data_IF_932081332198
#
_entry.id   IF_932081332198
#
_cell.length_a   1.000
_cell.length_b   1.000
_cell.length_c   1.000
_cell.angle_alpha   90.00
_cell.angle_beta   90.00
_cell.angle_gamma   90.00
#
_symmetry.space_group_name_H-M   'P 1'
#
loop_
_entity.id
_entity.type
_entity.pdbx_description
1 polymer ?
#
# COMPACT_ATOMS: atom_id res chain seq x y z
N UNK A 1 4.48 8.45 -20.29
CA UNK A 1 6.09 8.69 -20.19
C UNK A 1 6.87 7.39 -19.29
N UNK A 2 7.04 6.71 -19.93
CA UNK A 2 8.31 5.48 -19.09
C UNK A 2 8.95 6.06 -17.79
N UNK A 3 9.13 6.17 -16.90
CA UNK A 3 10.38 6.54 -16.18
C UNK A 3 11.13 5.02 -15.30
N UNK A 4 12.44 5.81 -15.94
CA UNK A 4 13.45 4.27 -15.73
C UNK A 4 13.98 4.56 -13.97
N UNK A 5 14.37 3.40 -13.51
CA UNK A 5 14.73 3.40 -12.22
C UNK A 5 16.29 2.48 -12.05
N UNK A 6 17.04 2.79 -11.19
CA UNK A 6 18.28 1.45 -10.76
C UNK A 6 18.87 1.69 -9.67
N UNK A 7 18.54 0.40 -9.52
CA UNK A 7 18.58 0.27 -7.77
C UNK A 7 20.43 -0.34 -7.71
N UNK A 8 21.40 0.91 -7.02
CA UNK A 8 22.71 0.27 -7.14
C UNK A 8 22.78 -0.34 -6.50
N UNK A 9 24.23 -1.35 -5.94
CA UNK A 9 24.57 -1.78 -4.71
C UNK A 9 23.27 -2.77 -4.18
N UNK A 10 22.86 -3.47 -4.86
CA UNK A 10 22.23 -4.66 -4.82
C UNK A 10 23.36 -6.00 -4.59
N UNK A 11 22.73 -6.65 -3.47
CA UNK A 11 24.04 -8.00 -2.89
C UNK A 11 23.31 -8.97 -4.49
N UNK A 12 24.71 -9.53 -4.66
CA UNK A 12 24.35 -10.86 -6.24
C UNK A 12 23.66 -11.97 -5.56
N UNK A 13 23.83 -12.00 -3.94
CA UNK A 13 22.69 -13.31 -3.42
C UNK A 13 21.73 -12.78 -3.64
N UNK A 14 20.77 -11.50 -3.59
CA UNK A 14 19.67 -11.05 -3.12
C UNK A 14 18.95 -10.67 -4.64
N UNK A 15 19.86 -10.47 -5.82
CA UNK A 15 19.84 -10.29 -7.23
C UNK A 15 19.67 -11.23 -7.60
N UNK A 16 20.42 -12.52 -7.44
CA UNK A 16 20.21 -13.83 -7.85
C UNK A 16 18.46 -14.83 -7.28
N UNK A 17 18.48 -14.17 -6.18
CA UNK A 17 17.16 -14.78 -5.39
C UNK A 17 15.99 -14.43 -5.87
N UNK A 18 15.99 -13.26 -6.50
CA UNK A 18 14.96 -12.18 -7.03
C UNK A 18 14.96 -13.05 -8.68
N UNK A 19 15.97 -13.07 -9.26
CA UNK A 19 15.78 -14.03 -10.69
C UNK A 19 15.61 -15.26 -10.53
N UNK A 20 15.65 -15.94 -9.54
CA UNK A 20 15.35 -17.41 -9.46
C UNK A 20 13.69 -17.29 -8.90
N UNK A 21 12.90 -15.94 -8.26
CA UNK A 21 11.53 -16.36 -7.59
C UNK A 21 11.41 -15.58 -9.35
N UNK A 22 11.69 -14.33 -10.29
CA UNK A 22 11.07 -14.16 -11.73
C UNK A 22 10.63 -15.57 -12.59
N UNK A 23 11.76 -16.31 -12.65
CA UNK A 23 11.68 -17.60 -13.49
C UNK A 23 10.84 -18.31 -12.96
N UNK A 24 10.23 -18.55 -11.71
CA UNK A 24 9.53 -19.28 -11.25
C UNK A 24 8.04 -18.89 -11.54
N UNK A 25 8.12 -17.42 -11.76
CA UNK A 25 7.03 -17.15 -11.91
C UNK A 25 6.66 -16.77 -13.70
N UNK A 26 7.65 -17.19 -14.33
CA UNK A 26 7.79 -16.85 -15.86
C UNK A 26 7.70 -15.27 -16.25
N UNK A 27 8.40 -14.54 -15.66
CA UNK A 27 8.74 -13.44 -15.89
C UNK A 27 9.87 -12.76 -15.95
N UNK A 28 10.41 -11.96 -16.67
CA UNK A 28 11.80 -11.35 -16.83
C UNK A 28 12.02 -10.75 -15.45
N UNK A 29 13.40 -10.67 -14.61
CA UNK A 29 13.67 -9.73 -13.10
C UNK A 29 12.93 -8.61 -13.05
N UNK A 30 13.11 -7.73 -14.36
CA UNK A 30 12.85 -6.63 -14.27
C UNK A 30 11.29 -6.15 -14.24
N UNK A 31 10.41 -7.25 -14.92
CA UNK A 31 9.24 -7.00 -14.71
C UNK A 31 8.35 -7.80 -13.27
N UNK A 32 8.91 -8.23 -12.53
CA UNK A 32 8.81 -8.88 -11.16
C UNK A 32 8.98 -7.99 -10.55
N UNK A 33 10.24 -7.42 -10.62
CA UNK A 33 10.44 -6.49 -9.73
C UNK A 33 10.00 -5.32 -9.83
N UNK A 34 9.61 -4.78 -10.73
CA UNK A 34 8.34 -3.78 -10.94
C UNK A 34 7.06 -4.06 -10.43
N UNK A 35 6.45 -5.52 -10.37
CA UNK A 35 5.01 -5.72 -9.79
C UNK A 35 5.69 -5.80 -8.54
N UNK A 36 6.58 -6.11 -7.82
CA UNK A 36 6.43 -6.15 -6.40
C UNK A 36 6.67 -4.73 -5.86
N UNK A 37 7.59 -3.56 -6.59
CA UNK A 37 7.32 -2.30 -6.53
C UNK A 37 5.95 -1.49 -6.47
N UNK A 38 4.94 -1.90 -7.48
CA UNK A 38 4.07 -1.69 -7.53
C UNK A 38 3.00 -2.12 -6.12
N UNK A 39 2.71 -3.26 -5.88
CA UNK A 39 2.35 -4.09 -4.64
C UNK A 39 2.79 -3.24 -3.69
N UNK A 40 3.75 -2.85 -3.41
CA UNK A 40 4.38 -2.13 -2.38
C UNK A 40 3.80 -1.02 -2.30
N UNK A 41 3.41 0.17 -3.47
CA UNK A 41 3.35 1.48 -3.51
C UNK A 41 1.94 1.42 -3.45
N UNK A 42 0.99 0.35 -3.92
CA UNK A 42 -0.35 0.15 -3.22
C UNK A 42 -0.72 0.20 -1.97
N UNK A 43 -0.26 -0.60 -0.95
CA UNK A 43 0.00 -0.36 0.68
C UNK A 43 0.29 0.98 1.10
N UNK A 44 -0.66 2.26 1.87
CA UNK A 44 0.18 3.25 2.02
C UNK A 44 0.29 2.62 3.78
N UNK A 45 1.45 3.09 3.59
CA UNK A 45 2.21 3.29 5.40
C UNK A 45 0.75 3.87 6.33
N UNK A 46 0.93 2.75 7.03
CA UNK A 46 -0.17 3.10 8.58
C UNK A 46 -0.05 4.72 8.72
N UNK A 47 1.55 5.09 8.83
CA UNK A 47 1.76 6.91 9.20
C UNK A 47 0.37 7.42 7.72
N UNK A 48 0.72 7.11 6.34
CA UNK A 48 0.32 7.48 4.95
C UNK A 48 -1.28 7.47 5.19
N UNK A 49 -1.71 6.39 5.30
CA UNK A 49 -3.04 6.22 5.67
C UNK A 49 -3.68 7.25 6.44
N UNK A 50 -3.18 7.46 8.05
CA UNK A 50 -3.79 8.32 9.23
C UNK A 50 -3.54 9.30 8.88
N UNK A 51 -2.97 10.19 7.81
CA UNK A 51 -2.61 11.73 7.48
C UNK A 51 -3.68 11.74 6.26
N UNK A 52 -4.02 10.54 5.29
CA UNK A 52 -5.19 10.71 4.44
C UNK A 52 -6.65 10.59 5.34
N UNK A 53 -7.12 9.80 6.55
CA UNK A 53 -8.21 9.90 7.21
C UNK A 53 -8.32 11.07 7.44
N UNK A 54 -7.29 11.07 8.54
CA UNK A 54 -7.25 13.20 8.80
C UNK A 54 -7.51 14.20 8.38
N UNK A 55 -7.05 13.81 6.86
CA UNK A 55 -7.47 15.31 5.99
C UNK A 55 -8.62 14.68 5.44
N UNK A 56 -9.42 13.59 5.26
CA UNK A 56 -10.91 13.01 4.56
C UNK A 56 -11.56 14.14 5.42
N UNK A 57 -11.66 13.15 7.01
CA UNK A 57 -12.81 13.83 8.47
C UNK A 57 -12.43 14.87 8.01
N UNK A 58 -11.78 15.91 8.01
CA UNK A 58 -11.71 17.39 7.96
C UNK A 58 -12.23 18.23 6.39
N UNK A 59 -11.84 17.45 5.29
CA UNK A 59 -12.93 17.72 4.38
C UNK A 59 -14.07 17.49 3.93
N UNK A 60 -14.36 16.51 4.74
CA UNK A 60 -16.28 16.24 4.87
C UNK A 60 -16.64 16.67 5.61
N UNK A 61 -16.41 17.43 6.87
CA UNK A 61 -16.77 18.41 7.58
C UNK A 61 -17.89 18.28 8.61
N UNK A 62 -18.30 16.37 8.79
CA UNK A 62 -19.46 15.79 9.15
C UNK A 62 -18.80 15.60 10.76
N UNK A 63 -19.21 16.34 11.42
CA UNK A 63 -18.95 15.74 13.19
C UNK A 63 -20.19 14.64 13.42
N UNK A 64 -19.70 13.33 14.00
CA UNK A 64 -20.38 13.33 14.65
C UNK A 64 -20.13 12.91 16.30
N UNK A 65 -20.93 13.26 17.53
CA UNK A 65 -20.62 13.09 19.18
C UNK A 65 -20.69 11.42 19.15
N UNK A 66 -19.62 11.26 19.86
CA UNK A 66 -19.58 9.88 20.26
C UNK A 66 -20.77 8.94 20.65
N UNK A 67 -21.79 9.98 21.58
CA UNK A 67 -22.80 9.19 22.14
C UNK A 67 -24.01 8.81 20.65
N UNK A 68 -23.66 9.25 19.40
CA UNK A 68 -24.80 9.48 18.50
C UNK A 68 -24.33 8.24 17.72
N UNK A 69 -22.79 7.86 17.43
CA UNK A 69 -22.48 6.77 17.20
C UNK A 69 -22.44 5.43 17.50
N UNK A 70 -22.39 5.61 18.95
CA UNK A 70 -22.75 4.55 19.73
C UNK A 70 -24.22 4.18 19.64
N UNK A 71 -25.40 4.87 19.53
CA UNK A 71 -26.49 4.72 19.28
C UNK A 71 -27.18 3.98 18.23
N UNK A 72 -26.58 4.89 17.25
CA UNK A 72 -26.64 4.16 15.78
C UNK A 72 -25.88 2.89 15.57
N UNK A 73 -24.59 2.26 16.47
CA UNK A 73 -24.41 0.94 16.21
C UNK A 73 -24.96 0.26 16.50
N UNK A 74 -25.55 0.73 18.22
CA UNK A 74 -26.80 -0.70 19.01
C UNK A 74 -27.61 -0.34 18.26
N UNK A 75 -28.06 0.45 17.50
CA UNK A 75 -29.79 0.04 16.64
C UNK A 75 -29.13 -0.98 15.73
N UNK A 76 -28.26 -1.12 14.94
CA UNK A 76 -27.52 -1.98 13.94
C UNK A 76 -27.58 -4.02 14.44
N UNK A 77 -28.00 -3.84 15.69
CA UNK A 77 -27.67 -5.04 16.43
C UNK A 77 -28.95 -5.88 17.12
N UNK A 78 -30.05 -5.04 16.66
CA UNK A 78 -31.61 -5.77 16.75
C UNK A 78 -31.98 -5.95 16.02
#
# INVERSE_FOLDING_TARGET
MPVSMTIRDVPDETRDELAARAARAGQSLQEYVRAQLTELARRPSPADLWDRVQHRVRATGTRLPAAEILDLRDHDRT
#
